data_IF_751103045361
#
_entry.id   IF_751103045361
#
_cell.length_a   1.000
_cell.length_b   1.000
_cell.length_c   1.000
_cell.angle_alpha   90.00
_cell.angle_beta   90.00
_cell.angle_gamma   90.00
#
_symmetry.space_group_name_H-M   'P 1'
#
loop_
_entity.id
_entity.type
_entity.pdbx_description
1 polymer ?
#
# COMPACT_ATOMS: atom_id res chain seq x y z
N UNK A 1 4.50 5.90 -11.97
CA UNK A 1 3.89 6.91 -10.62
C UNK A 1 2.80 5.86 -10.11
N UNK A 2 2.48 5.81 -8.88
CA UNK A 2 1.55 5.07 -8.26
C UNK A 2 0.56 5.79 -6.91
N UNK A 3 0.12 5.14 -6.30
CA UNK A 3 -0.42 5.15 -4.85
C UNK A 3 -0.94 3.87 -4.24
N UNK A 4 -0.20 3.19 -3.45
CA UNK A 4 -0.40 2.17 -2.48
C UNK A 4 -1.12 2.57 -1.21
N UNK A 5 -2.88 2.00 -1.86
CA UNK A 5 -3.66 2.43 -0.57
C UNK A 5 -3.89 0.81 -0.12
N UNK A 6 -3.74 0.62 1.87
CA UNK A 6 -4.51 -0.22 2.68
C UNK A 6 -5.15 -0.02 3.39
N UNK A 7 -6.24 -0.97 3.72
CA UNK A 7 -7.27 -0.83 4.86
C UNK A 7 -6.99 -1.98 5.76
N UNK A 8 -7.84 -1.33 6.87
CA UNK A 8 -7.77 -2.92 8.05
C UNK A 8 -6.53 -2.24 8.98
N UNK A 9 -6.07 -1.24 8.90
CA UNK A 9 -4.58 -0.59 9.49
C UNK A 9 -3.98 0.41 9.04
N UNK A 10 -4.77 0.87 10.37
CA UNK A 10 -4.33 2.73 9.50
C UNK A 10 -2.96 3.24 9.36
N UNK A 11 -2.06 2.53 10.56
CA UNK A 11 -0.57 3.12 10.50
C UNK A 11 -0.43 4.61 11.37
N UNK A 12 -1.54 4.62 11.61
CA UNK A 12 -1.75 5.75 12.72
C UNK A 12 -1.03 5.68 14.25
N UNK A 13 -0.57 6.66 14.87
CA UNK A 13 0.23 6.82 16.32
C UNK A 13 1.23 5.64 16.20
N UNK A 14 1.67 5.32 15.46
CA UNK A 14 2.34 4.25 15.30
C UNK A 14 4.04 4.10 15.68
N UNK A 15 4.38 5.36 15.93
CA UNK A 15 5.72 6.03 16.20
C UNK A 15 6.84 6.11 15.00
N UNK A 16 8.16 5.86 15.01
CA UNK A 16 8.94 5.60 14.17
C UNK A 16 9.27 4.51 13.53
N UNK A 17 8.70 3.35 14.16
CA UNK A 17 8.41 2.33 13.11
C UNK A 17 7.60 2.56 12.53
N UNK A 18 6.11 2.82 12.51
CA UNK A 18 5.11 2.55 11.96
C UNK A 18 5.81 3.84 10.25
N UNK A 19 6.51 5.00 10.60
CA UNK A 19 7.08 5.66 9.93
C UNK A 19 7.94 5.07 8.55
N UNK A 20 8.66 4.09 9.37
CA UNK A 20 10.02 3.33 8.57
C UNK A 20 8.52 2.12 7.79
N UNK A 21 7.94 1.31 8.74
CA UNK A 21 6.61 0.42 7.64
C UNK A 21 6.17 0.89 6.47
N UNK A 22 5.80 2.67 6.50
CA UNK A 22 5.83 3.55 5.12
C UNK A 22 6.63 3.52 4.35
N UNK A 23 8.11 3.76 4.46
CA UNK A 23 9.10 3.71 3.63
C UNK A 23 9.12 2.53 2.94
N UNK A 24 9.21 1.57 4.17
CA UNK A 24 9.86 0.26 3.00
C UNK A 24 8.35 -0.12 2.28
N UNK A 25 6.95 0.29 2.60
CA UNK A 25 6.25 -0.32 1.82
C UNK A 25 6.25 0.84 0.12
N UNK A 26 6.53 1.94 0.35
CA UNK A 26 6.80 2.89 -0.78
C UNK A 26 8.45 2.14 -1.72
N UNK A 27 9.16 1.83 -0.85
CA UNK A 27 9.94 0.96 -1.21
C UNK A 27 10.07 -0.62 -2.29
N UNK A 28 9.15 -1.02 -1.51
CA UNK A 28 8.44 -2.66 -2.20
C UNK A 28 7.75 -2.26 -3.75
N UNK A 29 6.97 -0.80 -3.88
CA UNK A 29 6.43 -1.14 -4.79
C UNK A 29 7.01 0.12 -5.66
N UNK A 30 7.81 0.91 -5.75
CA UNK A 30 8.92 1.69 -6.36
C UNK A 30 9.53 0.44 -7.01
N UNK A 31 10.66 -0.74 -6.61
CA UNK A 31 10.97 -1.85 -7.03
C UNK A 31 10.20 -2.60 -7.77
N UNK A 32 9.29 -2.94 -7.25
CA UNK A 32 8.11 -3.92 -8.52
C UNK A 32 7.60 -3.18 -9.50
N UNK A 33 7.67 -1.88 -9.71
CA UNK A 33 7.20 -1.07 -10.54
C UNK A 33 8.32 0.12 -11.80
N UNK A 34 9.61 -0.41 -10.80
CA UNK A 34 10.78 0.60 -11.61
C UNK A 34 10.72 1.76 -11.35
N UNK A 35 10.28 2.53 -10.48
CA UNK A 35 10.24 3.97 -10.73
C UNK A 35 10.81 4.54 -9.33
N UNK A 36 10.82 5.37 -8.92
CA UNK A 36 11.16 5.84 -7.76
C UNK A 36 10.49 6.19 -6.35
N UNK A 37 11.04 5.86 -5.20
CA UNK A 37 10.18 5.82 -3.93
C UNK A 37 9.46 6.72 -4.16
N UNK A 38 9.80 8.44 -3.87
CA UNK A 38 9.34 9.72 -4.15
C UNK A 38 7.79 9.73 -5.04
N UNK A 39 7.89 9.22 -6.28
CA UNK A 39 6.86 8.72 -6.89
C UNK A 39 5.77 7.66 -6.66
N UNK A 40 5.66 7.15 -5.54
CA UNK A 40 5.02 6.57 -4.68
C UNK A 40 4.38 7.22 -3.97
N UNK A 41 2.92 6.83 -3.91
CA UNK A 41 1.94 7.98 -2.26
C UNK A 41 1.74 6.80 -1.90
N UNK A 42 1.06 7.17 -0.45
CA UNK A 42 0.66 5.59 0.40
C UNK A 42 -0.51 6.75 1.07
N UNK A 43 -1.09 5.62 1.07
CA UNK A 43 -3.02 5.99 2.06
C UNK A 43 -2.74 4.56 3.01
N UNK A 44 -3.33 5.12 4.18
CA UNK A 44 -4.31 3.59 4.44
C UNK A 44 -5.02 4.19 6.05
N UNK A 45 -5.89 3.48 5.95
CA UNK A 45 -7.03 3.62 6.70
C UNK A 45 -7.70 2.34 7.65
N UNK A 46 -8.14 2.19 8.58
CA UNK A 46 -8.11 0.89 9.48
C UNK A 46 -7.87 1.85 10.81
N UNK A 47 -7.63 0.58 11.99
CA UNK A 47 -7.51 0.82 13.43
C UNK A 47 -5.94 1.84 13.67
N UNK A 48 -6.38 2.28 14.59
CA UNK A 48 -5.05 3.58 14.78
C UNK A 48 -4.67 3.04 15.86
N UNK A 49 -3.13 2.94 16.09
CA UNK A 49 -1.99 2.47 17.26
C UNK A 49 -1.73 0.94 16.62
N UNK A 50 -2.19 0.14 15.49
CA UNK A 50 -2.06 -1.27 15.03
C UNK A 50 -1.38 -0.83 13.32
N UNK A 51 0.52 -0.79 13.87
CA UNK A 51 1.27 -0.75 12.62
C UNK A 51 0.87 -2.61 11.35
N UNK A 52 1.22 -1.57 10.08
CA UNK A 52 0.72 -2.66 8.81
C UNK A 52 1.68 -3.96 9.51
N UNK A 53 0.80 -5.03 8.59
CA UNK A 53 1.52 -6.47 8.50
C UNK A 53 2.48 -6.55 7.28
N UNK A 54 3.33 -6.15 7.65
CA UNK A 54 4.56 -5.47 6.48
C UNK A 54 4.95 -6.71 5.71
N UNK A 55 4.92 -7.62 6.13
CA UNK A 55 5.27 -9.25 5.30
C UNK A 55 4.49 -9.61 4.15
N UNK A 56 2.58 -9.69 5.31
CA UNK A 56 1.80 -9.81 4.10
C UNK A 56 1.27 -8.47 2.84
N UNK A 57 2.05 -7.16 3.37
CA UNK A 57 2.22 -6.18 2.42
C UNK A 57 3.09 -6.50 1.37
N UNK A 58 4.57 -6.84 1.80
CA UNK A 58 5.61 -7.06 0.64
C UNK A 58 5.79 -8.02 0.01
N UNK A 59 5.00 -9.39 0.39
CA UNK A 59 4.78 -10.59 -0.50
C UNK A 59 3.52 -10.06 -1.18
N UNK A 60 2.42 -9.22 -0.96
CA UNK A 60 1.28 -9.22 -2.15
C UNK A 60 1.67 -8.18 -3.07
N UNK A 61 2.55 -7.22 -2.89
CA UNK A 61 3.01 -5.89 -4.41
C UNK A 61 3.04 -6.85 -5.16
N UNK A 62 4.11 -7.67 -5.74
CA UNK A 62 4.29 -8.19 -6.79
C UNK A 62 3.02 -8.91 -8.00
N UNK A 63 2.31 -9.25 -6.74
CA UNK A 63 1.00 -9.98 -7.44
C UNK A 63 -0.01 -8.60 -7.79
N UNK A 64 -0.30 -7.82 -6.70
CA UNK A 64 -1.09 -6.24 -7.32
C UNK A 64 -0.31 -5.77 -8.14
N UNK A 65 0.67 -5.86 -8.61
CA UNK A 65 1.69 -4.89 -9.78
C UNK A 65 0.92 -6.10 -11.19
N UNK A 66 1.20 -7.24 -10.78
CA UNK A 66 1.16 -7.93 -12.46
C UNK A 66 -1.05 -7.84 -12.70
N UNK A 67 -1.21 -8.38 -11.35
CA UNK A 67 -2.40 -7.84 -11.66
C UNK A 67 -3.53 -6.22 -12.32
N UNK A 68 -2.41 -4.97 -12.27
CA UNK A 68 -3.30 -3.68 -12.68
C UNK A 68 -3.65 -3.75 -14.37
N UNK A 69 -4.52 -3.19 -14.10
CA UNK A 69 -5.59 -3.06 -15.96
C UNK A 69 -6.48 -1.77 -15.59
N UNK A 70 -6.36 -1.44 -16.59
CA UNK A 70 -7.20 -0.11 -17.30
C UNK A 70 -8.43 -0.39 -17.30
N UNK A 71 -9.21 -1.03 -16.82
CA UNK A 71 -10.50 -1.24 -16.88
C UNK A 71 -11.56 -0.64 -15.87
N UNK A 72 -12.88 -0.67 -15.52
CA UNK A 72 -13.55 -0.29 -15.14
C UNK A 72 -13.76 -1.31 -13.61
N UNK A 73 -13.78 -2.59 -14.26
CA UNK A 73 -13.95 -3.60 -13.13
C UNK A 73 -12.71 -3.66 -11.89
N UNK A 74 -11.43 -3.29 -12.34
CA UNK A 74 -9.94 -3.36 -11.80
C UNK A 74 -10.06 -2.22 -10.60
N UNK A 75 -10.87 -0.82 -11.18
CA UNK A 75 -11.26 0.47 -10.63
C UNK A 75 -12.38 0.03 -9.38
N UNK A 76 -13.45 -0.92 -10.10
CA UNK A 76 -14.30 -1.60 -8.66
C UNK A 76 -13.42 -2.07 -7.54
N UNK A 77 -12.61 -3.00 -7.98
CA UNK A 77 -11.53 -4.02 -6.89
C UNK A 77 -11.10 -3.12 -6.59
N UNK A 78 -10.47 -1.93 -7.00
CA UNK A 78 -9.56 -1.14 -6.12
C UNK A 78 -10.47 -0.26 -4.86
N UNK A 79 -11.53 0.03 -5.65
CA UNK A 79 -12.91 1.21 -4.86
C UNK A 79 -13.17 0.05 -3.78
N UNK A 80 -13.51 -1.37 -3.91
CA UNK A 80 -13.83 -2.16 -2.68
C UNK A 80 -12.75 -2.98 -1.52
N UNK A 81 -11.44 -2.64 -1.80
CA UNK A 81 -10.25 -2.87 -1.49
C UNK A 81 -9.97 -1.81 -0.47
N UNK A 82 -10.52 -0.69 -0.57
CA UNK A 82 -10.03 0.56 0.08
C UNK A 82 -11.22 0.48 1.75
N UNK A 83 -12.78 0.11 1.54
CA UNK A 83 -13.25 0.22 2.38
C UNK A 83 -12.82 -0.46 3.56
N UNK A 84 -13.24 0.03 4.76
CA UNK A 84 -13.38 -0.35 6.00
C UNK A 84 -14.66 -0.63 7.04
#
# INVERSE_FOLDING_TARGET
>A
RALLINAGQANAATGKQGYQDSLDSADAVAAALGVGRDEVLLESTGVIGKRIKMAELVEAVPKLVAELEATPEAAHRAAVAITT
#
